data_IF_183366505984
#
_entry.id   IF_183366505984
#
_cell.length_a   1.000
_cell.length_b   1.000
_cell.length_c   1.000
_cell.angle_alpha   90.00
_cell.angle_beta   90.00
_cell.angle_gamma   90.00
#
_symmetry.space_group_name_H-M   'P 1'
#
loop_
_entity.id
_entity.type
_entity.pdbx_description
1 polymer ?
#
# COMPACT_ATOMS: atom_id res chain seq x y z
N UNK A 1 -0.10 11.71 8.14
CA UNK A 1 -0.84 10.89 8.04
C UNK A 1 -1.66 10.42 9.18
N UNK A 2 -0.65 10.09 10.42
CA UNK A 2 -0.40 9.95 12.07
C UNK A 2 -1.73 10.46 12.32
N UNK A 3 -1.78 11.60 12.41
CA UNK A 3 -3.38 12.37 13.19
C UNK A 3 -4.28 11.84 12.25
N UNK A 4 -4.54 11.59 10.80
CA UNK A 4 -5.34 11.52 9.99
C UNK A 4 -6.02 9.87 10.61
N UNK A 5 -4.88 8.80 10.89
CA UNK A 5 -5.02 7.37 11.02
C UNK A 5 -6.03 7.63 12.37
N UNK A 6 -5.60 8.40 13.39
CA UNK A 6 -5.68 8.62 14.91
C UNK A 6 -7.70 9.04 15.11
N UNK A 7 -7.86 10.12 13.87
CA UNK A 7 -9.25 10.73 13.92
C UNK A 7 -9.86 9.70 12.79
N UNK A 8 -9.85 8.44 12.96
CA UNK A 8 -10.46 7.25 12.06
C UNK A 8 -11.77 7.11 13.46
N UNK A 9 -13.02 6.59 13.15
CA UNK A 9 -13.05 5.75 14.03
C UNK A 9 -13.14 4.22 14.55
N UNK A 10 -12.85 3.85 15.69
CA UNK A 10 -12.48 2.44 16.53
C UNK A 10 -12.86 1.65 15.20
N UNK A 11 -14.00 1.58 14.60
CA UNK A 11 -14.74 0.27 13.81
C UNK A 11 -13.93 0.84 12.36
N UNK A 12 -13.65 1.93 11.88
CA UNK A 12 -13.15 1.98 10.67
C UNK A 12 -11.91 1.50 10.25
N UNK A 13 -12.32 0.93 9.52
CA UNK A 13 -11.46 0.40 8.29
C UNK A 13 -10.47 1.90 7.35
N UNK A 14 -8.97 2.14 7.65
CA UNK A 14 -8.28 3.24 7.24
C UNK A 14 -8.74 2.77 5.29
N UNK A 15 -8.26 1.86 4.84
CA UNK A 15 -9.01 1.80 3.42
C UNK A 15 -9.97 0.35 3.36
N UNK A 16 -11.16 1.00 3.02
CA UNK A 16 -12.18 0.00 3.09
C UNK A 16 -12.15 -0.97 1.54
N UNK A 17 -12.75 -2.58 2.49
CA UNK A 17 -12.71 -3.33 0.85
C UNK A 17 -13.39 -3.31 -0.27
N UNK A 18 -14.44 -1.77 -0.03
CA UNK A 18 -15.02 -1.42 -1.46
C UNK A 18 -14.23 -0.10 -1.93
N UNK A 19 -12.99 0.05 -1.36
CA UNK A 19 -12.10 1.04 -2.46
C UNK A 19 -12.20 0.78 -3.49
N UNK A 20 -11.96 1.67 -4.36
CA UNK A 20 -12.13 1.43 -5.84
C UNK A 20 -10.61 1.06 -6.15
N UNK A 21 -9.33 0.48 -5.42
CA UNK A 21 -8.18 0.35 -5.67
C UNK A 21 -8.19 -1.60 -5.88
N UNK A 22 -9.42 -2.19 -5.39
CA UNK A 22 -9.50 -3.38 -5.48
C UNK A 22 -10.12 -4.04 -6.93
N UNK A 23 -11.52 -3.19 -7.10
CA UNK A 23 -11.71 -3.14 -8.51
C UNK A 23 -10.32 -2.93 -9.01
N UNK A 24 -9.74 -1.94 -9.37
CA UNK A 24 -8.88 -2.01 -10.64
C UNK A 24 -8.11 -2.78 -10.73
N UNK A 25 -7.43 -3.11 -9.34
CA UNK A 25 -6.19 -4.10 -9.12
C UNK A 25 -6.45 -5.35 -9.87
N UNK A 26 -7.76 -5.87 -9.98
CA UNK A 26 -8.53 -6.84 -11.04
C UNK A 26 -8.85 -6.99 -12.14
N UNK A 27 -8.48 -5.48 -12.66
CA UNK A 27 -8.28 -5.44 -13.68
C UNK A 27 -7.04 -5.63 -14.31
N UNK A 28 -6.04 -5.28 -13.66
CA UNK A 28 -4.51 -5.22 -13.82
C UNK A 28 -3.95 -6.58 -13.68
N UNK A 29 -4.25 -7.48 -13.04
CA UNK A 29 -3.71 -8.80 -12.10
C UNK A 29 -2.79 -8.51 -11.12
N UNK A 30 -3.36 -7.08 -10.47
CA UNK A 30 -2.23 -6.85 -9.08
C UNK A 30 -3.13 -7.54 -8.08
N UNK A 31 -2.78 -8.78 -7.07
CA UNK A 31 -2.79 -9.21 -6.16
C UNK A 31 -2.84 -8.45 -4.85
N UNK A 32 -4.20 -8.72 -4.22
CA UNK A 32 -4.70 -8.26 -3.11
C UNK A 32 -3.30 -7.77 -1.63
N UNK A 33 -2.48 -9.14 -1.90
CA UNK A 33 -1.99 -8.78 -1.21
C UNK A 33 -0.91 -7.89 -1.18
N UNK A 34 -0.37 -7.57 -2.57
CA UNK A 34 0.64 -6.65 -3.08
C UNK A 34 -0.32 -5.29 -2.46
N UNK A 35 -1.09 -5.18 -2.51
CA UNK A 35 -1.61 -3.70 -2.27
C UNK A 35 -1.57 -3.32 -0.73
N UNK A 36 -1.66 -4.96 -0.13
CA UNK A 36 -1.68 -5.01 1.73
C UNK A 36 -0.06 -4.36 2.34
N UNK A 37 0.58 -5.14 1.07
CA UNK A 37 2.41 -4.67 1.56
C UNK A 37 2.17 -3.01 0.91
N UNK A 38 1.93 -2.54 0.00
CA UNK A 38 1.93 -1.31 -0.42
C UNK A 38 1.31 -0.63 0.77
N UNK A 39 0.43 -0.86 1.09
CA UNK A 39 -0.79 -0.20 2.41
C UNK A 39 0.51 0.08 3.72
N UNK A 40 1.02 -1.08 4.28
CA UNK A 40 2.52 -1.03 4.93
C UNK A 40 3.22 -0.16 4.93
N UNK A 41 3.78 -0.20 3.98
CA UNK A 41 4.94 0.11 3.32
C UNK A 41 4.80 2.14 3.51
N UNK A 42 3.11 2.44 2.66
CA UNK A 42 2.89 3.60 2.80
C UNK A 42 2.43 4.00 4.46
N UNK A 43 1.46 3.63 4.93
CA UNK A 43 1.81 4.13 6.12
C UNK A 43 3.06 4.71 7.50
N UNK A 44 4.51 3.40 6.89
CA UNK A 44 5.27 3.24 7.62
C UNK A 44 6.03 4.34 7.02
N UNK A 45 6.25 4.89 5.68
CA UNK A 45 7.01 6.20 5.05
C UNK A 45 6.07 7.28 5.69
N UNK A 46 4.79 7.61 6.01
CA UNK A 46 4.09 8.68 6.16
C UNK A 46 4.07 9.26 7.76
N UNK A 47 4.02 8.13 8.56
CA UNK A 47 4.11 8.33 10.10
C UNK A 47 5.43 8.32 10.76
N UNK A 48 6.14 7.33 10.38
CA UNK A 48 7.77 7.38 10.82
C UNK A 48 8.83 7.32 10.53
N UNK A 49 8.79 7.02 8.70
CA UNK A 49 9.89 7.07 7.82
C UNK A 49 10.04 8.90 7.37
N UNK A 50 10.95 8.77 5.91
CA UNK A 50 11.37 9.93 5.78
C UNK A 50 9.67 10.61 5.62
N UNK A 51 9.04 10.69 4.89
CA UNK A 51 7.71 11.46 4.66
C UNK A 51 6.71 11.83 5.61
N UNK A 52 7.28 11.76 6.65
CA UNK A 52 6.07 11.91 7.65
C UNK A 52 5.71 13.72 7.94
N UNK A 53 6.59 14.83 7.63
CA UNK A 53 6.03 15.78 7.20
C UNK A 53 5.26 16.21 5.95
N UNK A 54 5.18 15.43 4.76
CA UNK A 54 3.97 15.30 4.02
C UNK A 54 2.84 15.41 4.60
N UNK A 55 2.22 15.67 4.01
CA UNK A 55 0.46 16.06 4.03
C UNK A 55 -0.14 16.14 2.94
N UNK A 56 -1.28 15.17 3.25
CA UNK A 56 -2.29 15.05 1.75
C UNK A 56 -3.70 15.29 2.43
N UNK A 57 -4.80 16.30 1.10
CA UNK A 57 -5.78 16.11 1.82
C UNK A 57 -6.51 15.10 1.73
N UNK A 58 -6.51 14.17 0.77
CA UNK A 58 -7.01 12.93 0.67
C UNK A 58 -5.83 11.96 1.01
N UNK A 59 -6.09 11.28 1.61
CA UNK A 59 -4.87 9.89 2.35
C UNK A 59 -5.21 9.21 1.01
N UNK A 60 -6.49 8.30 0.86
CA UNK A 60 -6.65 7.46 0.40
C UNK A 60 -6.60 7.57 -1.22
N UNK A 61 -6.57 9.17 -1.64
CA UNK A 61 -6.32 9.37 -2.73
C UNK A 61 -4.88 9.08 -3.29
N UNK A 62 -4.29 9.79 -2.09
CA UNK A 62 -2.84 9.25 -2.50
C UNK A 62 -2.32 8.14 -2.58
N UNK A 63 -2.70 7.21 -1.45
CA UNK A 63 -2.67 5.67 -1.56
C UNK A 63 -3.07 4.93 -2.96
N UNK A 64 -4.09 5.28 -3.50
CA UNK A 64 -4.99 5.10 -4.93
C UNK A 64 -3.72 5.22 -5.94
N UNK A 65 -3.22 6.60 -5.92
CA UNK A 65 -1.97 6.96 -6.74
C UNK A 65 -1.25 6.08 -6.40
N UNK A 66 -0.11 5.61 -5.22
CA UNK A 66 0.88 4.90 -4.55
C UNK A 66 0.77 3.51 -5.47
N UNK A 67 -0.34 2.88 -5.01
CA UNK A 67 -0.44 1.80 -5.45
C UNK A 67 -0.88 1.81 -7.47
N UNK A 68 -1.27 2.79 -8.11
CA UNK A 68 -1.58 2.64 -9.17
C UNK A 68 -0.66 3.11 -10.49
N UNK A 69 0.59 3.84 -9.45
CA UNK A 69 1.66 4.43 -10.24
C UNK A 69 3.37 3.35 -9.42
N UNK A 70 2.91 2.55 -8.65
CA UNK A 70 3.55 1.78 -8.14
C UNK A 70 5.18 2.58 -8.12
N UNK A 71 4.84 3.38 -6.75
CA UNK A 71 5.52 4.52 -6.19
C UNK A 71 6.40 4.05 -5.48
N UNK A 72 7.06 2.54 -5.12
CA UNK A 72 7.71 1.81 -4.10
C UNK A 72 8.51 0.93 -5.03
N UNK A 73 8.08 0.61 -6.53
CA UNK A 73 8.86 -0.49 -7.28
C UNK A 73 8.68 -2.02 -7.13
N UNK A 74 7.61 -2.04 -6.36
CA UNK A 74 7.39 -3.47 -5.50
C UNK A 74 7.10 -4.20 -6.36
N UNK A 75 6.31 -4.28 -6.76
CA UNK A 75 5.90 -5.49 -8.68
C UNK A 75 6.28 -4.93 -10.03
N UNK A 76 6.51 -6.11 -10.33
CA UNK A 76 6.63 -5.51 -12.09
C UNK A 76 5.66 -6.87 -13.01
N UNK A 77 6.01 -6.53 -14.12
CA UNK A 77 4.81 -7.55 -15.10
C UNK A 77 6.02 -8.55 -15.50
N UNK A 78 5.54 -10.47 -15.53
CA UNK A 78 6.76 -10.94 -16.33
C UNK A 78 6.70 -10.56 -17.47
N UNK A 79 7.09 -11.75 -18.81
CA UNK A 79 7.30 -11.62 -20.21
C UNK A 79 5.45 -11.99 -20.76
N UNK A 80 5.10 -13.18 -19.74
CA UNK A 80 3.84 -13.87 -19.90
C UNK A 80 2.44 -13.00 -19.08
N UNK A 81 2.77 -11.32 -18.86
CA UNK A 81 1.97 -10.37 -18.26
C UNK A 81 1.36 -11.16 -16.36
N UNK A 82 2.14 -12.18 -15.79
CA UNK A 82 1.76 -11.96 -14.81
C UNK A 82 2.85 -11.26 -13.82
N UNK A 83 2.08 -10.57 -12.64
CA UNK A 83 2.67 -9.68 -11.47
C UNK A 83 3.52 -10.47 -10.17
N UNK A 84 4.37 -10.17 -10.51
CA UNK A 84 5.79 -10.80 -9.36
C UNK A 84 6.33 -9.24 -8.63
N UNK A 85 6.46 -9.68 -6.98
CA UNK A 85 6.90 -8.77 -6.43
C UNK A 85 9.09 -8.84 -6.90
N UNK A 86 9.16 -7.50 -7.26
CA UNK A 86 10.76 -7.02 -7.23
C UNK A 86 11.20 -7.39 -6.36
N UNK A 87 12.98 -7.78 -6.18
CA UNK A 87 13.78 -7.07 -5.14
C UNK A 87 13.40 -6.47 -3.75
N UNK A 88 13.11 -5.03 -4.39
CA UNK A 88 12.47 -4.39 -3.19
C UNK A 88 11.03 -4.83 -2.51
N UNK A 89 10.38 -4.91 -3.49
CA UNK A 89 8.85 -5.17 -2.94
C UNK A 89 9.15 -6.77 -1.64
N UNK A 90 10.23 -7.53 -2.22
CA UNK A 90 10.43 -8.90 -1.36
C UNK A 90 11.59 -8.14 0.02
N UNK A 91 12.18 -7.19 -0.10
CA UNK A 91 12.28 -6.57 0.75
C UNK A 91 11.37 -5.89 1.70
N UNK A 92 10.42 -5.36 1.13
CA UNK A 92 9.77 -4.82 2.05
C UNK A 92 8.70 -5.96 2.74
N UNK A 93 8.16 -6.70 1.62
CA UNK A 93 7.58 -8.02 2.28
C UNK A 93 8.29 -8.16 3.71
N UNK A 94 9.60 -8.73 3.80
CA UNK A 94 9.74 -9.07 4.89
C UNK A 94 10.14 -7.72 6.10
N UNK A 95 10.57 -6.82 6.04
CA UNK A 95 10.25 -6.07 6.52
C UNK A 95 8.83 -5.53 7.28
N UNK A 96 7.74 -5.94 6.61
CA UNK A 96 6.24 -5.69 7.29
C UNK A 96 5.82 -7.08 7.55
N UNK A 97 6.67 -8.23 6.72
CA UNK A 97 5.97 -9.35 6.85
C UNK A 97 5.82 -9.93 8.13
N UNK A 98 7.29 -9.43 8.83
CA UNK A 98 7.31 -9.53 11.04
C UNK A 98 6.36 -9.52 11.58
N UNK A 99 5.67 -8.08 10.98
CA UNK A 99 4.36 -7.92 12.14
C UNK A 99 2.96 -8.95 11.94
N UNK A 100 3.29 -9.94 10.81
CA UNK A 100 2.05 -11.07 10.80
C UNK A 100 2.16 -12.42 11.45
N UNK A 101 3.76 -12.51 12.46
CA UNK A 101 3.80 -14.30 12.40
C UNK A 101 4.40 -14.05 13.68
N UNK A 102 4.01 -12.90 14.68
CA UNK A 102 4.02 -12.69 16.22
C UNK A 102 2.64 -12.43 16.66
#
# INVERSE_FOLDING_TARGET
MKTWLAELPEDAVAISADDPIFADSKKTGLPEEFIALCWAEFKHRHTEGGNKAKKYKDWRAAFRNAVRDNWYGFWALSSDGECFLTSKGRFAQRFHGAEKAA
#
